data_IF_200918190042
#
_entry.id   IF_200918190042
#
_cell.length_a   1.000
_cell.length_b   1.000
_cell.length_c   1.000
_cell.angle_alpha   90.00
_cell.angle_beta   90.00
_cell.angle_gamma   90.00
#
_symmetry.space_group_name_H-M   'P 1'
#
loop_
_entity.id
_entity.type
_entity.pdbx_description
1 polymer ?
#
# COMPACT_ATOMS: atom_id res chain seq x y z
N UNK A 1 -3.86 -19.53 -18.16
CA UNK A 1 -2.95 -19.04 -17.17
C UNK A 1 -2.83 -17.75 -16.47
N UNK A 2 -3.81 -16.92 -15.45
CA UNK A 2 -3.84 -15.74 -15.04
C UNK A 2 -2.76 -14.89 -14.79
N UNK A 3 -2.52 -14.56 -15.61
CA UNK A 3 -1.30 -13.59 -15.77
C UNK A 3 -1.77 -11.83 -16.25
N UNK A 4 -3.13 -11.44 -15.59
CA UNK A 4 -3.30 -10.11 -16.22
C UNK A 4 -3.36 -8.91 -15.34
N UNK A 5 -2.39 -8.95 -14.07
CA UNK A 5 -1.45 -7.90 -13.69
C UNK A 5 -0.67 -8.47 -12.56
N UNK A 6 0.56 -8.44 -13.21
CA UNK A 6 1.88 -8.59 -12.01
C UNK A 6 1.76 -8.53 -10.58
N UNK A 7 0.83 -8.63 -10.13
CA UNK A 7 0.04 -8.40 -8.65
C UNK A 7 -0.73 -9.00 -8.33
N UNK A 8 -0.67 -9.44 -7.43
CA UNK A 8 -1.42 -10.38 -6.91
C UNK A 8 -2.22 -9.99 -6.24
N UNK A 9 -3.86 -10.92 -6.15
CA UNK A 9 -5.13 -9.84 -6.09
C UNK A 9 -5.17 -9.56 -4.91
N UNK A 10 -4.36 -9.47 -3.78
CA UNK A 10 -4.22 -9.54 -2.57
C UNK A 10 -3.83 -7.82 -2.10
N UNK A 11 -3.30 -7.41 -3.86
CA UNK A 11 -2.61 -5.82 -3.94
C UNK A 11 -3.81 -4.76 -4.39
N UNK A 12 -4.99 -5.58 -5.08
CA UNK A 12 -5.87 -4.85 -5.55
C UNK A 12 -6.43 -3.67 -4.68
N UNK A 13 -6.77 -4.04 -3.68
CA UNK A 13 -7.06 -2.52 -2.40
C UNK A 13 -5.93 -1.77 -2.17
N UNK A 14 -4.67 -2.36 -2.68
CA UNK A 14 -3.94 -1.30 -2.19
C UNK A 14 -3.29 -0.33 -3.47
N UNK A 15 -3.70 -0.32 -4.22
CA UNK A 15 -3.58 0.26 -6.32
C UNK A 15 -4.66 1.03 -6.40
N UNK A 16 -5.91 0.66 -5.59
CA UNK A 16 -6.93 1.95 -5.67
C UNK A 16 -6.91 3.45 -4.61
N UNK A 17 -5.63 2.93 -3.71
CA UNK A 17 -5.48 3.93 -2.73
C UNK A 17 -4.74 5.38 -3.46
N UNK A 18 -5.55 6.97 -3.47
CA UNK A 18 -5.24 7.68 -4.28
C UNK A 18 -3.49 8.16 -3.98
N UNK A 19 -3.05 8.00 -4.44
CA UNK A 19 -1.12 8.42 -4.73
C UNK A 19 -0.36 6.82 -4.46
N UNK A 20 -0.94 5.39 -4.53
CA UNK A 20 -0.46 4.81 -4.80
C UNK A 20 -0.89 3.88 -6.24
N UNK A 21 -0.02 4.40 -7.05
CA UNK A 21 0.37 3.39 -8.40
C UNK A 21 1.32 2.20 -8.13
N UNK A 22 1.23 1.82 -9.55
CA UNK A 22 1.90 0.12 -9.73
C UNK A 22 2.91 -0.28 -9.37
N UNK A 23 4.22 1.49 -9.35
CA UNK A 23 5.89 1.58 -8.73
C UNK A 23 5.16 1.67 -7.44
N UNK A 24 4.39 2.41 -6.72
CA UNK A 24 4.81 2.05 -5.04
C UNK A 24 4.07 1.30 -4.69
N UNK A 25 2.99 0.41 -5.23
CA UNK A 25 2.17 -0.73 -4.95
C UNK A 25 3.27 -1.85 -4.96
N UNK A 26 4.30 -1.98 -5.78
CA UNK A 26 5.40 -2.98 -5.90
C UNK A 26 6.35 -3.12 -4.82
N UNK A 27 6.86 -1.75 -4.52
CA UNK A 27 7.68 -1.29 -3.19
C UNK A 27 6.87 -1.51 -2.22
N UNK A 28 5.28 -1.17 -1.89
CA UNK A 28 5.35 -1.80 -0.49
C UNK A 28 5.22 -3.42 -0.59
N UNK A 29 4.93 -3.90 -1.58
CA UNK A 29 4.71 -5.73 -1.77
C UNK A 29 6.14 -6.31 -1.44
N UNK A 30 7.44 -5.39 -1.76
CA UNK A 30 8.74 -5.44 -1.51
C UNK A 30 9.23 -5.65 -0.68
N UNK A 31 8.58 -4.54 0.16
CA UNK A 31 8.40 -4.09 1.91
C UNK A 31 8.10 -5.19 2.61
N UNK A 32 6.85 -6.07 2.12
CA UNK A 32 6.12 -6.77 2.58
C UNK A 32 4.94 -6.41 3.09
N UNK A 33 4.71 -5.60 2.87
CA UNK A 33 3.09 -4.98 2.88
C UNK A 33 2.24 -5.59 2.00
N UNK A 34 1.53 -6.68 1.68
CA UNK A 34 0.83 -7.22 1.28
C UNK A 34 -1.02 -7.01 1.64
N UNK A 35 -1.14 -6.24 2.36
CA UNK A 35 -2.63 -6.70 2.84
C UNK A 35 -2.58 -4.82 3.44
N UNK A 36 -3.79 -4.16 3.67
CA UNK A 36 -4.55 -3.03 4.39
C UNK A 36 -3.95 -3.38 6.02
N UNK A 37 -4.47 -4.90 6.17
CA UNK A 37 -4.01 -5.00 7.62
C UNK A 37 -2.56 -4.87 7.90
N UNK A 38 -1.55 -5.14 7.42
CA UNK A 38 -0.28 -5.28 7.34
C UNK A 38 0.08 -3.64 7.42
N UNK A 39 -0.41 -2.91 6.88
CA UNK A 39 -0.59 -0.96 6.35
C UNK A 39 -1.41 -0.52 7.51
N UNK A 40 -2.22 -1.10 7.86
CA UNK A 40 -2.68 -0.68 9.23
C UNK A 40 -2.40 -0.90 10.17
N UNK A 41 -1.40 -1.94 10.69
CA UNK A 41 -0.72 -2.18 11.89
C UNK A 41 1.08 -1.21 11.61
N UNK A 42 1.05 -1.30 10.64
CA UNK A 42 2.55 -0.40 10.31
C UNK A 42 2.67 1.02 11.12
N UNK A 43 3.65 1.58 10.86
CA UNK A 43 3.39 3.16 11.54
C UNK A 43 4.01 4.04 9.91
N UNK A 44 3.49 5.37 10.27
CA UNK A 44 3.85 6.08 9.14
C UNK A 44 4.92 6.13 8.73
N UNK A 45 5.83 6.00 10.59
CA UNK A 45 7.64 6.41 9.36
C UNK A 45 7.87 4.92 8.71
N UNK A 46 7.54 3.18 9.09
CA UNK A 46 7.57 2.44 8.64
C UNK A 46 7.59 2.47 7.03
N UNK A 47 6.13 3.16 6.76
CA UNK A 47 5.71 3.37 5.13
C UNK A 47 6.24 4.59 4.06
N UNK A 48 6.52 5.38 5.29
CA UNK A 48 7.61 6.41 4.78
C UNK A 48 9.17 6.39 4.30
N UNK A 49 9.47 5.15 4.82
CA UNK A 49 11.10 4.45 4.86
C UNK A 49 10.99 3.77 3.83
N UNK A 50 9.92 3.25 2.97
CA UNK A 50 9.91 2.48 1.43
C UNK A 50 10.14 3.78 0.50
N UNK A 51 11.47 3.14 -0.38
CA UNK A 51 11.38 4.05 -1.41
C UNK A 51 10.26 4.09 -2.22
N UNK A 52 9.91 5.32 -2.83
CA UNK A 52 9.05 5.90 -3.38
C UNK A 52 7.74 6.16 -2.66
N UNK A 53 7.82 6.31 -1.39
CA UNK A 53 6.43 6.19 -0.55
C UNK A 53 7.30 7.28 0.35
N UNK A 54 6.62 8.53 0.05
CA UNK A 54 7.01 10.02 1.28
C UNK A 54 6.16 9.77 2.08
N UNK A 55 6.61 10.91 3.42
CA UNK A 55 5.72 10.66 4.42
C UNK A 55 4.16 11.41 4.06
N UNK A 56 4.18 11.95 2.92
CA UNK A 56 2.86 12.39 2.66
C UNK A 56 1.84 11.36 2.42
N UNK A 57 2.52 10.50 1.20
CA UNK A 57 1.85 9.11 1.03
C UNK A 57 1.45 8.02 2.23
N UNK A 58 2.45 7.87 2.92
CA UNK A 58 2.49 6.97 4.34
C UNK A 58 1.31 8.01 5.20
N UNK A 59 1.25 9.33 5.43
CA UNK A 59 0.00 9.71 6.00
C UNK A 59 -1.25 9.50 5.35
N UNK A 60 -1.10 9.71 4.19
CA UNK A 60 -2.84 9.65 3.28
C UNK A 60 -3.13 7.82 3.90
N UNK A 61 -2.27 6.89 3.13
CA UNK A 61 -2.26 5.46 3.53
C UNK A 61 -3.16 4.64 4.87
N UNK A 62 -2.20 5.44 5.70
CA UNK A 62 -2.53 5.33 7.26
C UNK A 62 -4.11 6.19 7.64
N UNK A 63 -4.06 6.93 6.98
CA UNK A 63 -5.84 7.93 7.17
C UNK A 63 -6.98 7.12 6.40
N UNK A 64 -6.47 6.46 5.08
CA UNK A 64 -7.53 5.98 4.14
C UNK A 64 -8.14 4.30 4.95
N UNK A 65 -6.86 3.28 5.63
CA UNK A 65 -6.94 2.36 6.30
C UNK A 65 -7.48 2.69 7.27
N UNK A 66 -7.30 3.59 8.35
CA UNK A 66 -8.16 3.66 9.51
C UNK A 66 -9.55 4.16 9.17
N UNK A 67 -9.84 4.75 8.07
CA UNK A 67 -11.13 5.18 7.66
C UNK A 67 -12.52 4.24 6.99
N UNK A 68 -11.87 3.01 6.31
CA UNK A 68 -12.55 1.92 6.25
C UNK A 68 -12.84 1.08 6.62
N UNK A 69 -13.98 1.23 7.55
CA UNK A 69 -14.78 0.34 7.50
C UNK A 69 -16.53 1.20 8.25
N UNK A 70 -17.01 1.22 7.17
CA UNK A 70 -18.37 1.27 7.82
C UNK A 70 -19.22 0.17 6.18
#
# INVERSE_FOLDING_TARGET
TRIRYGIKEELMPLVYLDGVGRVRARELYRAGFTDTSKISKASVQNLASIPKIGPTVAAKLKAQTGRSNK
#
